data_IF_028023197764
#
_entry.id   IF_028023197764
#
_cell.length_a   1.000
_cell.length_b   1.000
_cell.length_c   1.000
_cell.angle_alpha   90.00
_cell.angle_beta   90.00
_cell.angle_gamma   90.00
#
_symmetry.space_group_name_H-M   'P 1'
#
loop_
_entity.id
_entity.type
_entity.pdbx_description
1 polymer ?
#
# COMPACT_ATOMS: atom_id res chain seq x y z
N UNK A 1 2.12 -14.82 -12.17
CA UNK A 1 2.94 -13.99 -11.70
C UNK A 1 2.56 -14.66 -10.21
N UNK A 2 3.26 -14.97 -9.26
CA UNK A 2 2.60 -16.23 -8.49
C UNK A 2 2.79 -15.35 -6.80
N UNK A 3 1.81 -14.70 -6.60
CA UNK A 3 1.53 -13.82 -5.32
C UNK A 3 2.01 -15.14 -4.04
N UNK A 4 3.03 -14.72 -3.14
CA UNK A 4 3.15 -15.33 -2.25
C UNK A 4 2.16 -15.77 -1.28
N UNK A 5 1.96 -16.67 -0.32
CA UNK A 5 0.81 -16.88 0.20
C UNK A 5 0.63 -16.07 1.53
N UNK A 6 -0.27 -15.06 1.63
CA UNK A 6 0.21 -14.44 3.07
C UNK A 6 -0.35 -15.44 3.56
N UNK A 7 0.31 -16.03 4.77
CA UNK A 7 0.27 -16.78 6.02
C UNK A 7 -1.00 -15.79 6.76
N UNK A 8 -2.61 -16.91 6.49
CA UNK A 8 -3.45 -16.40 7.01
C UNK A 8 -3.36 -16.46 8.32
N UNK A 9 -2.60 -15.17 9.37
CA UNK A 9 -3.12 -14.83 10.92
C UNK A 9 -4.39 -15.30 11.12
N UNK A 10 -4.85 -15.92 12.11
CA UNK A 10 -6.37 -16.41 12.30
C UNK A 10 -7.22 -14.90 13.30
N UNK A 11 -7.97 -15.17 12.72
CA UNK A 11 -9.03 -13.62 13.00
C UNK A 11 -8.76 -13.07 14.29
N UNK A 12 -7.95 -13.76 15.33
CA UNK A 12 -7.87 -12.57 16.53
C UNK A 12 -6.65 -12.77 17.25
N UNK A 13 -5.10 -12.62 16.29
CA UNK A 13 -4.32 -12.77 16.72
C UNK A 13 -3.37 -11.46 15.66
N UNK A 14 -2.14 -10.93 16.95
CA UNK A 14 -1.59 -9.96 16.37
C UNK A 14 -0.41 -10.59 15.63
N UNK A 15 0.00 -10.06 14.37
CA UNK A 15 0.77 -10.66 13.05
C UNK A 15 2.09 -10.31 13.20
N UNK A 16 2.33 -9.65 14.84
CA UNK A 16 3.49 -9.20 14.80
C UNK A 16 3.93 -10.15 15.83
N UNK A 17 3.38 -10.31 17.46
CA UNK A 17 4.26 -10.89 18.10
C UNK A 17 2.92 -12.50 18.30
N UNK A 18 2.03 -12.65 17.84
CA UNK A 18 1.72 -14.01 17.93
C UNK A 18 0.21 -13.82 18.95
N UNK A 19 0.24 -12.93 20.24
CA UNK A 19 -0.79 -12.65 20.96
C UNK A 19 -2.33 -12.82 20.21
N UNK A 20 -2.95 -14.07 20.91
CA UNK A 20 -4.28 -13.72 21.49
C UNK A 20 -5.00 -13.01 22.00
N UNK A 21 -4.69 -12.72 23.44
CA UNK A 21 -4.90 -11.94 24.16
C UNK A 21 -5.06 -10.35 24.08
N UNK A 22 -5.11 -10.13 22.84
CA UNK A 22 -5.27 -8.67 22.75
C UNK A 22 -6.47 -8.34 22.52
N UNK A 23 -6.66 -7.06 23.65
CA UNK A 23 -8.04 -6.30 23.65
C UNK A 23 -8.47 -5.53 22.14
N UNK A 24 -7.85 -5.34 21.39
CA UNK A 24 -7.87 -4.57 20.30
C UNK A 24 -6.80 -4.78 19.41
N UNK A 25 -7.04 -5.28 18.41
CA UNK A 25 -6.08 -5.43 17.10
C UNK A 25 -6.16 -4.09 15.89
N UNK A 26 -5.02 -3.29 15.50
CA UNK A 26 -5.25 -2.42 14.98
C UNK A 26 -4.71 -3.01 13.56
N UNK A 27 -5.68 -2.20 12.63
CA UNK A 27 -5.09 -2.43 11.56
C UNK A 27 -3.91 -1.02 10.84
N UNK A 28 -2.69 -1.47 10.40
CA UNK A 28 -1.32 -0.56 10.39
C UNK A 28 -1.20 -1.17 8.76
N UNK A 29 -0.92 -0.60 7.87
CA UNK A 29 0.35 -0.62 6.66
C UNK A 29 1.71 -0.10 6.78
N UNK A 30 2.78 -1.66 7.65
CA UNK A 30 4.05 -1.31 7.15
C UNK A 30 4.42 -2.22 6.05
N UNK A 31 5.70 -1.33 5.49
CA UNK A 31 6.08 -1.44 4.40
C UNK A 31 5.77 -1.92 3.04
N UNK A 32 4.46 -1.29 2.94
CA UNK A 32 2.98 -1.75 1.47
C UNK A 32 2.62 -2.80 2.11
N UNK A 33 2.47 -3.45 3.11
CA UNK A 33 1.81 -4.62 3.60
C UNK A 33 0.62 -4.63 4.60
N UNK A 34 -0.25 -4.74 4.73
CA UNK A 34 -1.27 -4.57 5.60
C UNK A 34 -1.40 -5.69 7.05
N UNK A 35 -1.09 -5.08 8.22
CA UNK A 35 -1.26 -6.12 8.98
C UNK A 35 -1.85 -5.55 10.03
N UNK A 36 -2.80 -6.67 11.04
CA UNK A 36 -3.65 -6.33 12.19
C UNK A 36 -2.19 -6.48 13.51
N UNK A 37 -2.50 -5.49 14.16
CA UNK A 37 -1.34 -5.45 15.41
C UNK A 37 -1.92 -5.36 17.03
N UNK A 38 -1.33 -5.61 18.25
CA UNK A 38 -2.12 -5.34 19.21
C UNK A 38 -1.21 -4.28 19.89
N UNK A 39 -1.74 -3.40 20.59
CA UNK A 39 -1.63 -1.89 21.08
C UNK A 39 -0.01 -1.75 21.33
N UNK A 40 0.67 -2.69 22.07
CA UNK A 40 2.10 -2.88 22.36
C UNK A 40 3.03 -2.82 21.26
N UNK A 41 2.80 -3.79 20.21
CA UNK A 41 3.18 -3.81 18.49
C UNK A 41 3.25 -2.59 17.91
N UNK A 42 2.23 -1.72 17.77
CA UNK A 42 1.72 -0.45 17.27
C UNK A 42 3.42 0.56 17.84
N UNK A 43 3.16 0.86 19.44
CA UNK A 43 3.88 1.45 19.45
C UNK A 43 5.40 1.26 19.36
N UNK A 44 5.69 -0.02 19.61
CA UNK A 44 7.09 -0.61 19.33
C UNK A 44 7.57 -0.12 17.74
N UNK A 45 6.72 -0.28 16.79
CA UNK A 45 7.55 -0.36 16.07
C UNK A 45 6.93 1.15 15.49
N UNK A 46 6.37 2.18 15.95
CA UNK A 46 6.54 3.52 15.67
C UNK A 46 7.28 4.74 16.78
N UNK A 47 8.31 4.58 17.41
CA UNK A 47 8.79 4.44 18.34
C UNK A 47 9.18 6.11 18.49
N UNK A 48 9.33 6.37 16.62
CA UNK A 48 9.22 7.91 16.46
C UNK A 48 8.47 8.89 16.70
N UNK A 49 7.05 8.72 16.90
CA UNK A 49 5.70 9.16 16.99
C UNK A 49 5.51 9.67 17.68
N UNK A 50 5.44 9.09 19.34
CA UNK A 50 5.28 9.92 20.68
C UNK A 50 6.26 9.46 21.60
N UNK A 51 6.26 10.20 22.81
CA UNK A 51 7.21 10.13 23.35
C UNK A 51 6.68 9.38 24.28
N UNK A 52 7.54 8.04 24.77
CA UNK A 52 7.01 6.85 25.33
C UNK A 52 6.82 6.63 26.89
N UNK A 53 6.96 7.75 27.69
CA UNK A 53 6.50 8.48 29.20
C UNK A 53 5.10 8.48 29.22
N UNK A 54 4.82 9.83 28.13
CA UNK A 54 3.57 10.16 28.16
C UNK A 54 2.52 10.41 27.41
N UNK A 55 2.61 8.92 26.21
CA UNK A 55 2.30 8.81 25.31
C UNK A 55 1.52 10.15 24.47
N UNK A 56 2.18 11.18 24.40
CA UNK A 56 1.67 12.62 23.73
C UNK A 56 2.48 12.26 21.71
N UNK A 57 1.33 12.30 21.44
CA UNK A 57 1.79 12.56 19.68
C UNK A 57 3.24 13.84 19.44
N UNK A 58 4.05 13.03 18.86
CA UNK A 58 4.26 14.81 18.25
C UNK A 58 3.65 15.14 16.34
N UNK A 59 3.62 16.44 16.33
CA UNK A 59 3.03 16.59 15.51
C UNK A 59 4.34 16.82 14.13
N UNK A 60 5.18 16.76 14.39
CA UNK A 60 6.29 16.49 13.23
C UNK A 60 7.25 15.67 13.93
N UNK A 61 7.10 14.37 13.60
CA UNK A 61 8.15 13.23 13.73
C UNK A 61 9.72 13.72 12.59
N UNK A 62 10.82 13.58 12.97
CA UNK A 62 11.15 13.88 14.78
C UNK A 62 11.05 15.37 14.99
N UNK A 63 10.51 15.47 16.33
CA UNK A 63 10.67 16.77 16.85
C UNK A 63 11.70 17.40 16.83
N UNK A 64 11.86 18.56 17.33
CA UNK A 64 13.02 19.39 17.09
C UNK A 64 13.60 19.44 18.47
N UNK A 65 15.14 19.19 17.84
CA UNK A 65 16.45 18.80 19.05
C UNK A 65 16.48 19.03 20.12
N UNK A 66 16.23 20.66 20.60
CA UNK A 66 15.85 21.58 21.29
C UNK A 66 14.35 20.54 22.18
N UNK A 67 13.55 20.07 21.87
CA UNK A 67 12.22 19.41 22.24
C UNK A 67 12.03 17.99 22.62
N UNK A 68 13.24 17.58 22.80
CA UNK A 68 13.43 16.18 22.60
C UNK A 68 14.72 15.64 22.92
N UNK A 69 14.86 14.15 23.75
CA UNK A 69 15.89 13.47 24.33
C UNK A 69 15.81 12.21 23.61
N UNK A 70 16.58 11.79 22.79
CA UNK A 70 16.65 11.03 22.03
C UNK A 70 17.17 9.54 22.89
N UNK A 71 16.55 8.39 22.34
CA UNK A 71 17.16 7.08 23.19
C UNK A 71 18.33 7.00 22.39
N UNK A 72 19.52 6.24 23.20
CA UNK A 72 20.77 5.93 22.93
C UNK A 72 20.54 4.78 22.13
N UNK A 73 19.62 3.77 22.02
CA UNK A 73 19.50 2.12 21.62
C UNK A 73 18.63 2.16 20.18
N UNK A 74 17.59 3.40 20.78
CA UNK A 74 16.59 2.97 19.82
C UNK A 74 16.49 4.45 19.05
N UNK A 75 15.16 4.44 17.82
CA UNK A 75 15.00 6.22 17.54
C UNK A 75 13.75 6.38 17.91
N UNK A 76 13.40 6.20 19.39
CA UNK A 76 12.52 6.93 20.63
C UNK A 76 13.08 8.39 20.56
N UNK A 77 11.94 9.02 20.66
CA UNK A 77 12.12 10.42 21.69
C UNK A 77 11.20 10.27 23.12
N UNK A 78 12.15 11.51 24.06
CA UNK A 78 10.97 12.07 25.04
C UNK A 78 11.15 13.09 25.16
N UNK A 79 10.42 13.96 25.73
CA UNK A 79 10.22 15.07 26.06
C UNK A 79 10.94 15.28 27.54
N UNK A 80 12.12 16.29 27.40
CA UNK A 80 12.74 16.72 28.06
C UNK A 80 12.90 16.64 29.92
N UNK A 81 11.13 17.06 30.05
CA UNK A 81 10.46 17.32 31.16
C UNK A 81 10.20 15.86 31.66
N UNK A 82 9.91 14.73 30.49
CA UNK A 82 9.02 13.28 30.87
C UNK A 82 10.65 12.41 31.46
N UNK A 83 11.76 13.20 31.21
CA UNK A 83 13.31 12.24 31.29
C UNK A 83 13.44 12.54 32.88
N UNK A 84 13.41 13.77 32.88
CA UNK A 84 13.71 14.76 34.04
C UNK A 84 13.59 13.70 35.75
N UNK A 85 11.66 13.33 35.48
CA UNK A 85 10.97 12.47 36.65
C UNK A 85 11.70 11.15 36.78
N UNK A 86 12.41 10.62 36.00
CA UNK A 86 13.04 9.22 35.40
C UNK A 86 14.35 8.86 35.70
N UNK A 87 14.88 9.78 35.75
CA UNK A 87 16.47 9.36 35.45
C UNK A 87 17.30 10.59 35.91
N UNK A 88 17.70 11.22 37.29
CA UNK A 88 18.67 11.74 37.83
C UNK A 88 20.05 11.84 37.92
N UNK A 89 19.96 10.46 37.24
CA UNK A 89 21.74 9.97 37.56
C UNK A 89 22.29 9.38 36.23
N UNK A 90 21.60 9.13 35.14
CA UNK A 90 22.28 7.80 33.85
C UNK A 90 22.17 8.64 32.55
N UNK A 91 23.16 9.25 32.06
CA UNK A 91 23.45 9.26 30.76
C UNK A 91 24.36 8.16 29.98
N UNK A 92 23.57 7.53 29.01
CA UNK A 92 22.72 8.12 27.98
C UNK A 92 21.47 7.08 28.76
N UNK A 93 20.55 8.45 27.62
CA UNK A 93 18.73 8.16 27.84
C UNK A 93 18.13 6.72 27.53
N UNK A 94 18.07 5.63 28.12
CA UNK A 94 16.81 4.51 27.29
C UNK A 94 16.02 4.66 27.27
N UNK A 95 14.91 4.67 26.50
CA UNK A 95 13.90 4.61 26.69
C UNK A 95 13.10 2.93 27.41
N UNK A 96 12.12 3.26 27.66
CA UNK A 96 11.32 2.18 28.69
C UNK A 96 11.40 0.94 27.79
N UNK A 97 10.98 0.96 26.51
CA UNK A 97 11.34 -0.58 25.80
C UNK A 97 12.62 -0.97 25.49
N UNK A 98 13.82 0.15 25.10
CA UNK A 98 15.26 -0.43 25.48
C UNK A 98 15.72 -0.81 26.47
N UNK A 99 14.96 0.05 28.20
CA UNK A 99 15.58 -0.15 29.50
C UNK A 99 15.43 -2.08 29.91
N UNK A 100 14.00 -2.31 29.62
CA UNK A 100 13.55 -3.19 29.89
C UNK A 100 12.98 -4.19 28.33
N UNK A 101 13.58 -5.54 28.44
CA UNK A 101 13.40 -6.51 27.47
C UNK A 101 12.07 -7.15 27.60
N UNK A 102 11.33 -7.52 28.73
CA UNK A 102 10.28 -7.42 28.97
C UNK A 102 8.97 -6.68 28.91
N UNK A 103 9.48 -5.57 28.98
CA UNK A 103 8.34 -4.01 29.15
C UNK A 103 7.13 -3.96 27.90
N UNK A 104 6.56 -4.24 28.75
CA UNK A 104 4.65 -4.04 27.17
C UNK A 104 4.27 -2.60 27.93
N UNK A 105 3.88 -1.92 26.47
CA UNK A 105 3.64 -0.68 26.44
C UNK A 105 1.84 -0.37 27.03
N UNK A 106 1.35 -1.74 26.77
CA UNK A 106 -0.30 -2.39 27.07
C UNK A 106 -0.10 -3.90 28.20
N UNK A 107 -0.62 -4.12 29.00
CA UNK A 107 -0.54 -5.27 29.27
C UNK A 107 -1.86 -4.57 30.15
N UNK A 108 -2.95 -5.51 30.17
CA UNK A 108 -4.30 -5.56 31.01
C UNK A 108 -4.23 -7.03 31.84
N UNK A 109 -3.97 -6.77 33.01
CA UNK A 109 -4.31 -7.18 34.26
C UNK A 109 -5.46 -6.87 34.35
N UNK A 110 -6.51 -8.10 35.50
CA UNK A 110 -7.53 -8.56 35.59
C UNK A 110 -8.76 -7.18 35.08
N UNK A 111 -8.65 -6.44 33.44
CA UNK A 111 -9.43 -6.03 32.57
C UNK A 111 -10.13 -4.71 33.27
N UNK A 112 -9.23 -3.90 33.83
CA UNK A 112 -9.32 -2.59 34.43
C UNK A 112 -7.99 -1.75 33.27
N UNK A 113 -8.33 -1.10 33.24
CA UNK A 113 -7.88 0.31 31.86
C UNK A 113 -7.47 1.31 33.02
N UNK A 114 -6.47 1.39 33.29
CA UNK A 114 -5.83 2.97 33.94
C UNK A 114 -5.72 3.70 33.09
N UNK A 115 -5.39 4.79 33.48
CA UNK A 115 -5.27 6.34 32.79
C UNK A 115 -3.90 6.22 31.98
N UNK A 116 -3.05 5.53 32.16
CA UNK A 116 -1.73 5.10 31.84
C UNK A 116 -1.85 4.32 30.31
N UNK A 117 -3.00 3.57 30.57
CA UNK A 117 -3.07 2.17 29.64
C UNK A 117 -3.92 3.07 28.37
N UNK A 118 -5.19 3.85 29.02
CA UNK A 118 -5.74 4.26 27.97
C UNK A 118 -5.15 5.49 27.03
N UNK A 119 -4.14 6.35 27.50
CA UNK A 119 -3.21 6.67 26.73
C UNK A 119 -2.41 6.37 25.68
N UNK A 120 -2.09 4.83 26.01
CA UNK A 120 -1.40 3.99 25.26
C UNK A 120 -1.81 3.53 23.85
N UNK A 121 -3.37 3.15 24.60
CA UNK A 121 -4.47 2.73 23.14
C UNK A 121 -5.03 3.58 22.62
N UNK A 122 -5.08 4.85 22.82
CA UNK A 122 -5.30 6.31 21.93
C UNK A 122 -4.29 6.73 21.21
N UNK A 123 -3.24 6.55 21.84
CA UNK A 123 -1.51 6.56 20.98
C UNK A 123 -1.48 5.43 19.68
N UNK A 124 -1.83 4.89 20.15
CA UNK A 124 -2.17 3.41 18.89
C UNK A 124 -2.80 3.54 17.94
N UNK A 125 -3.76 3.80 18.58
CA UNK A 125 -5.24 4.03 17.77
C UNK A 125 -5.08 5.13 16.45
N UNK A 126 -4.46 6.47 17.47
CA UNK A 126 -3.98 7.41 16.18
C UNK A 126 -3.23 7.53 15.25
N UNK A 127 -2.14 6.40 15.66
CA UNK A 127 -0.94 6.30 14.78
C UNK A 127 -1.55 5.13 13.58
N UNK A 128 -2.56 3.77 14.05
CA UNK A 128 -2.76 3.18 13.52
C UNK A 128 -3.65 3.98 12.18
N UNK A 129 -4.90 4.57 12.47
CA UNK A 129 -5.34 5.67 11.56
C UNK A 129 -4.89 6.62 10.74
N UNK A 130 -3.98 7.21 11.38
CA UNK A 130 -2.50 7.94 10.37
C UNK A 130 -2.37 6.91 9.68
N UNK A 131 -1.83 5.64 9.68
CA UNK A 131 -0.85 4.56 8.59
C UNK A 131 -2.16 4.29 7.44
N UNK A 132 -3.11 4.33 7.70
CA UNK A 132 -4.45 3.28 7.34
C UNK A 132 -5.07 4.92 6.39
N UNK A 133 -4.83 6.35 6.95
CA UNK A 133 -5.47 7.19 6.34
C UNK A 133 -4.30 7.08 5.05
N UNK A 134 -3.08 7.28 5.14
CA UNK A 134 -1.99 7.15 3.98
C UNK A 134 -2.31 6.38 3.09
N UNK A 135 -2.56 5.19 3.83
CA UNK A 135 -2.54 3.97 2.80
C UNK A 135 -4.04 4.04 1.61
N UNK A 136 -4.80 4.49 2.01
CA UNK A 136 -5.89 4.76 1.41
C UNK A 136 -5.58 5.95 0.07
N UNK A 137 -4.97 7.01 0.49
CA UNK A 137 -4.83 7.98 -0.24
C UNK A 137 -3.56 7.38 -1.58
N UNK A 138 -2.33 6.99 -1.06
CA UNK A 138 -1.83 5.94 -2.02
C UNK A 138 -2.54 5.00 -2.91
N UNK A 139 -3.51 4.29 -2.42
CA UNK A 139 -4.44 3.28 -2.98
C UNK A 139 -5.43 4.47 -3.79
N UNK A 140 -5.82 5.08 -3.78
CA UNK A 140 -6.37 6.00 -4.35
C UNK A 140 -5.77 6.62 -6.03
N UNK A 141 -4.35 6.96 -5.50
CA UNK A 141 -3.47 7.52 -6.46
C UNK A 141 -3.22 6.18 -7.69
N UNK A 142 -3.01 5.20 -7.16
CA UNK A 142 -2.45 4.15 -8.23
C UNK A 142 -3.55 3.44 -8.68
N UNK A 143 -5.11 3.60 -8.01
CA UNK A 143 -6.29 2.97 -8.80
C UNK A 143 -6.06 4.36 -9.84
N UNK A 144 -6.49 5.55 -10.07
CA UNK A 144 -6.67 6.72 -10.81
C UNK A 144 -5.78 6.24 -11.96
N UNK A 145 -4.52 6.53 -11.40
CA UNK A 145 -3.42 6.11 -12.50
C UNK A 145 -3.48 5.12 -13.36
N UNK A 146 -3.96 3.52 -12.94
CA UNK A 146 -4.25 2.38 -13.82
C UNK A 146 -5.62 2.61 -14.47
N UNK A 147 -6.31 3.48 -14.12
CA UNK A 147 -7.94 3.96 -14.77
C UNK A 147 -7.34 4.84 -16.14
N UNK A 148 -6.65 5.71 -16.10
CA UNK A 148 -5.90 6.10 -16.95
C UNK A 148 -5.09 5.92 -18.36
N UNK A 149 -3.90 4.58 -17.66
CA UNK A 149 -3.20 3.69 -18.87
C UNK A 149 -4.53 2.53 -19.42
N UNK A 150 -5.27 2.22 -19.02
CA UNK A 150 -6.44 1.67 -19.70
C UNK A 150 -7.17 2.19 -20.19
N UNK A 151 -7.47 3.35 -20.03
CA UNK A 151 -8.26 4.40 -20.93
C UNK A 151 -7.28 4.35 -22.41
N UNK A 152 -5.77 4.80 -22.22
CA UNK A 152 -5.42 4.95 -22.86
C UNK A 152 -5.26 3.89 -23.96
N UNK A 153 -4.70 2.52 -23.19
CA UNK A 153 -4.67 1.16 -23.99
C UNK A 153 -5.44 0.67 -24.90
N UNK A 154 -7.66 0.79 -23.94
CA UNK A 154 -8.48 1.02 -24.64
C UNK A 154 -8.17 1.37 -26.00
N UNK A 155 -7.79 3.03 -26.10
CA UNK A 155 -7.93 3.81 -27.18
C UNK A 155 -6.75 3.17 -28.27
N UNK A 156 -6.05 3.01 -27.99
CA UNK A 156 -4.76 2.45 -28.94
C UNK A 156 -5.32 0.86 -30.02
N UNK A 157 -5.78 0.44 -28.83
CA UNK A 157 -6.46 -0.90 -29.70
C UNK A 157 -7.36 -1.08 -30.39
N UNK A 158 -8.38 -0.08 -30.17
CA UNK A 158 -9.50 0.53 -31.34
C UNK A 158 -8.64 0.93 -32.33
N UNK A 159 -7.69 1.59 -32.01
CA UNK A 159 -7.00 2.57 -33.39
C UNK A 159 -6.56 1.03 -34.08
N UNK A 160 -5.84 0.22 -33.75
CA UNK A 160 -5.19 -0.82 -33.88
C UNK A 160 -6.30 -2.26 -35.05
N UNK A 161 -7.32 -2.15 -34.54
CA UNK A 161 -8.46 -3.06 -34.92
C UNK A 161 -8.83 -2.20 -36.47
N UNK A 162 -9.17 -0.58 -36.40
CA UNK A 162 -9.96 -0.38 -37.44
C UNK A 162 -8.76 0.06 -38.66
N UNK A 163 -7.47 0.17 -38.07
CA UNK A 163 -6.46 -0.04 -38.86
C UNK A 163 -6.76 -1.55 -40.08
N UNK A 164 -6.61 -2.20 -39.16
CA UNK A 164 -6.72 -4.12 -39.66
C UNK A 164 -8.02 -3.95 -40.47
N UNK A 165 -8.87 -3.57 -40.32
CA UNK A 165 -10.13 -3.51 -40.74
C UNK A 165 -9.88 -2.86 -41.95
N UNK A 166 -9.42 -1.85 -42.16
CA UNK A 166 -9.32 -1.01 -43.25
C UNK A 166 -7.86 -1.66 -44.10
N UNK A 167 -7.37 -2.63 -44.05
CA UNK A 167 -6.33 -3.23 -44.65
C UNK A 167 -7.30 -4.35 -45.39
N UNK A 168 -8.02 -4.92 -44.21
CA UNK A 168 -8.87 -5.96 -44.70
C UNK A 168 -9.76 -5.49 -46.43
N UNK A 169 -10.52 -4.19 -45.57
CA UNK A 169 -11.45 -3.98 -46.89
C UNK A 169 -10.74 -3.56 -48.38
N UNK A 170 -9.15 -2.95 -48.35
CA UNK A 170 -8.83 -2.58 -49.18
C UNK A 170 -8.19 -3.99 -50.06
N UNK A 171 -7.81 -5.02 -49.11
CA UNK A 171 -7.65 -6.36 -50.24
C UNK A 171 -8.53 -7.01 -50.69
N UNK A 172 -9.68 -6.91 -49.80
CA UNK A 172 -11.19 -7.42 -50.98
C UNK A 172 -11.46 -6.81 -52.03
N UNK A 173 -11.54 -5.49 -52.29
CA UNK A 173 -11.50 -4.25 -53.31
C UNK A 173 -10.62 -4.58 -54.43
N UNK A 174 -9.55 -4.83 -54.22
CA UNK A 174 -7.78 -5.44 -55.06
C UNK A 174 -8.30 -6.74 -55.54
N UNK A 175 -8.74 -7.73 -54.66
CA UNK A 175 -9.61 -9.15 -55.35
C UNK A 175 -10.65 -8.76 -56.20
N UNK A 176 -11.42 -7.96 -55.99
CA UNK A 176 -12.87 -8.16 -56.79
C UNK A 176 -12.55 -7.30 -58.01
N UNK A 177 -11.56 -6.50 -57.81
CA UNK A 177 -11.36 -5.71 -59.55
C UNK A 177 -10.09 -6.90 -60.25
N UNK A 178 -9.30 -7.36 -59.71
CA UNK A 178 -9.14 -8.80 -60.26
C UNK A 178 -9.88 -9.61 -61.10
N UNK A 179 -10.45 -10.13 -60.38
CA UNK A 179 -11.49 -11.29 -60.99
C UNK A 179 -12.95 -10.41 -61.93
N UNK A 180 -12.72 -9.23 -62.00
CA UNK A 180 -13.37 -8.54 -62.79
C UNK A 180 -12.56 -8.24 -64.09
N UNK A 181 -11.52 -8.04 -63.92
CA UNK A 181 -10.53 -8.21 -65.38
C UNK A 181 -10.20 -9.31 -65.51
N UNK A 182 -10.13 -10.27 -64.81
CA UNK A 182 -9.83 -11.85 -65.23
C UNK A 182 -11.54 -12.39 -66.28
N UNK A 183 -12.48 -11.92 -65.82
CA UNK A 183 -13.35 -12.07 -66.47
C UNK A 183 -14.12 -11.68 -67.91
N UNK A 184 -13.35 -9.79 -67.96
CA UNK A 184 -13.63 -9.26 -69.38
C UNK A 184 -12.35 -9.68 -70.15
N UNK A 185 -11.50 -10.55 -69.77
CA UNK A 185 -10.48 -10.69 -70.41
C UNK A 185 -11.16 -12.02 -71.14
N UNK A 186 -11.73 -13.16 -70.40
CA UNK A 186 -12.06 -14.43 -70.89
C UNK A 186 -13.54 -14.29 -71.70
N UNK A 187 -14.28 -12.89 -71.59
CA UNK A 187 -15.18 -12.34 -72.09
C UNK A 187 -14.79 -11.91 -73.52
N UNK A 188 -13.60 -11.63 -74.12
CA UNK A 188 -12.68 -10.93 -75.24
C UNK A 188 -12.29 -11.80 -75.75
N UNK A 189 -11.53 -12.77 -75.21
CA UNK A 189 -11.11 -14.31 -75.91
C UNK A 189 -11.83 -14.65 -76.50
N UNK A 190 -13.41 -15.19 -75.67
CA UNK A 190 -14.33 -15.58 -76.28
C UNK A 190 -15.43 -15.09 -77.85
N UNK A 191 -15.16 -13.55 -77.96
CA UNK A 191 -15.86 -13.19 -78.92
C UNK A 191 -14.55 -12.86 -79.95
N UNK A 192 -13.44 -12.97 -79.84
CA UNK A 192 -12.45 -12.89 -81.39
C UNK A 192 -12.33 -14.39 -81.39
N UNK A 193 -12.25 -15.92 -80.72
CA UNK A 193 -12.65 -17.28 -81.14
C UNK A 193 -14.04 -17.43 -82.15
N UNK A 194 -14.98 -16.82 -82.03
CA UNK A 194 -16.39 -16.83 -82.41
C UNK A 194 -16.59 -16.03 -83.83
N UNK A 195 -15.65 -14.93 -84.65
CA UNK A 195 -15.34 -14.47 -85.98
C UNK A 195 -15.50 -15.85 -86.91
N UNK A 196 -16.78 -16.22 -87.80
CA UNK A 196 -16.41 -16.75 -88.73
C UNK A 196 -15.85 -16.11 -90.15
N UNK A 197 -15.32 -17.30 -90.48
CA UNK A 197 -14.08 -16.87 -91.81
C UNK A 197 -15.26 -17.12 -92.96
#
# INVERSE_FOLDING_TARGET
MNLPPTSAASAGECGNCGTQKGWVLHHVRLRGIHRRLCTSCVLRLHPAYFCPSCFVLYDSPPPHTSRRVSCSSCSSFAHPHCVKSLQLSQSPYLCPPCADSNFSFFDVTDHVIDKKLALALLCATRIASASMAKAVLVARSEAERRVREAVVAKKRAREALEHVASFEKEKLRKKEKQLLQQSMKIEVEKSESAAPI
#
